data_IF_470377622861
#
_entry.id   IF_470377622861
#
_cell.length_a   1.000
_cell.length_b   1.000
_cell.length_c   1.000
_cell.angle_alpha   90.00
_cell.angle_beta   90.00
_cell.angle_gamma   90.00
#
_symmetry.space_group_name_H-M   'P 1'
#
loop_
_entity.id
_entity.type
_entity.pdbx_description
1 polymer ?
#
# COMPACT_ATOMS: atom_id res chain seq x y z
N UNK A 1 -1.88 7.40 10.44
CA UNK A 1 -1.90 5.80 10.37
C UNK A 1 -1.70 6.05 12.03
N UNK A 2 -1.98 5.00 12.68
CA UNK A 2 -1.56 4.21 13.61
C UNK A 2 -2.22 3.21 13.82
N UNK A 3 -1.10 2.30 13.69
CA UNK A 3 -2.05 0.68 12.97
C UNK A 3 -0.53 0.18 13.75
N UNK A 4 -0.91 -1.23 14.86
CA UNK A 4 -0.07 -1.60 15.73
C UNK A 4 -0.32 -3.12 15.95
N UNK A 5 -1.59 -3.97 15.00
CA UNK A 5 -1.62 -4.66 14.94
C UNK A 5 -1.89 -5.94 13.50
N UNK A 6 -2.28 -6.78 13.66
CA UNK A 6 -2.66 -7.49 12.23
C UNK A 6 -4.11 -7.47 12.29
N UNK A 7 -4.85 -7.46 13.47
CA UNK A 7 -6.47 -7.08 13.61
C UNK A 7 -6.96 -5.80 13.36
N UNK A 8 -6.22 -4.62 13.04
CA UNK A 8 -6.25 -3.83 13.02
C UNK A 8 -6.10 -3.02 11.60
N UNK A 9 -5.36 -3.60 10.72
CA UNK A 9 -5.48 -3.72 9.28
C UNK A 9 -5.97 -4.60 8.37
N UNK A 10 -6.88 -5.35 8.80
CA UNK A 10 -7.70 -6.75 8.15
C UNK A 10 -8.61 -6.35 7.07
N UNK A 11 -9.47 -5.39 7.55
CA UNK A 11 -10.48 -4.60 6.48
C UNK A 11 -10.24 -3.23 6.43
N UNK A 12 -8.33 -2.97 6.32
CA UNK A 12 -8.00 -1.86 5.28
C UNK A 12 -8.06 -1.88 3.91
N UNK A 13 -8.12 -1.07 3.08
CA UNK A 13 -7.83 -0.54 1.70
C UNK A 13 -6.33 -0.28 1.12
N UNK A 14 -5.73 -1.20 0.66
CA UNK A 14 -4.15 -1.58 0.09
C UNK A 14 -3.64 0.26 -0.46
N UNK A 15 -4.12 0.27 -1.69
CA UNK A 15 -4.04 1.75 -2.23
C UNK A 15 -4.13 2.98 -1.39
N UNK A 16 -5.47 3.15 -0.55
CA UNK A 16 -5.91 4.12 0.52
C UNK A 16 -5.00 4.40 1.43
N UNK A 17 -4.33 3.03 2.32
CA UNK A 17 -3.38 3.04 2.89
C UNK A 17 -2.17 3.51 2.51
N UNK A 18 -1.69 3.42 1.37
CA UNK A 18 -0.65 3.42 0.64
C UNK A 18 -0.62 5.71 0.31
N UNK A 19 -1.93 5.71 -0.09
CA UNK A 19 -1.97 7.14 -0.01
C UNK A 19 -1.80 7.77 0.76
N UNK A 20 -2.41 7.24 1.74
CA UNK A 20 -2.24 7.90 3.04
C UNK A 20 -1.18 8.10 3.72
N UNK A 21 -0.63 6.98 3.84
CA UNK A 21 0.91 7.22 3.97
C UNK A 21 1.99 7.75 3.55
N UNK A 22 2.17 8.17 2.32
CA UNK A 22 2.19 9.43 1.49
C UNK A 22 2.26 10.72 1.88
N UNK A 23 0.92 10.85 2.50
CA UNK A 23 0.62 12.31 2.75
C UNK A 23 1.28 12.34 3.98
N UNK A 24 1.05 11.17 5.41
CA UNK A 24 1.58 11.18 6.19
C UNK A 24 3.58 11.51 6.09
N UNK A 25 4.00 11.18 5.43
CA UNK A 25 5.37 11.12 5.31
C UNK A 25 5.70 12.48 4.82
N UNK A 26 4.75 13.13 3.66
CA UNK A 26 4.61 14.44 2.83
C UNK A 26 5.65 13.71 1.54
N UNK A 27 5.93 13.20 1.17
CA UNK A 27 7.24 12.35 0.31
C UNK A 27 5.85 11.54 -0.52
N UNK A 28 6.37 11.34 -1.63
CA UNK A 28 5.98 9.94 -2.74
C UNK A 28 7.03 8.92 -2.39
N UNK A 29 6.68 7.62 -2.15
CA UNK A 29 7.50 6.37 -1.96
C UNK A 29 7.25 5.40 -3.12
N UNK A 30 8.64 4.61 -3.11
CA UNK A 30 8.47 3.50 -4.16
C UNK A 30 7.09 2.51 -3.86
N UNK A 31 6.76 2.29 -5.28
CA UNK A 31 5.25 1.32 -5.48
C UNK A 31 5.33 -0.03 -4.56
N UNK A 32 6.74 -0.24 -4.50
CA UNK A 32 6.37 -1.77 -4.43
C UNK A 32 6.00 -1.81 -2.72
N UNK A 33 6.16 -0.41 -1.87
CA UNK A 33 5.56 -0.04 -0.34
C UNK A 33 3.79 -0.60 -0.47
N UNK A 34 2.88 -0.18 -1.73
CA UNK A 34 2.17 -0.55 -1.54
C UNK A 34 1.74 -2.02 -1.30
N UNK A 35 2.38 -2.48 -2.34
CA UNK A 35 2.61 -3.94 -2.96
C UNK A 35 2.53 -4.75 -1.19
N UNK A 36 3.48 -4.41 -0.58
CA UNK A 36 4.43 -4.76 0.88
C UNK A 36 2.67 -4.58 1.58
N UNK A 37 2.04 -3.34 1.85
CA UNK A 37 1.09 -2.99 2.43
C UNK A 37 0.13 -4.14 1.86
N UNK A 38 -0.47 -4.27 0.68
CA UNK A 38 -1.70 -5.32 0.45
C UNK A 38 -1.45 -6.75 0.75
N UNK A 39 0.23 -7.08 0.50
CA UNK A 39 0.62 -8.45 0.73
C UNK A 39 0.08 -8.21 2.94
N UNK A 40 0.40 -7.45 3.60
CA UNK A 40 0.41 -7.72 4.77
C UNK A 40 -1.56 -7.70 5.34
N UNK A 41 -2.02 -6.74 4.36
CA UNK A 41 -3.53 -7.15 4.42
C UNK A 41 -4.04 -9.15 4.05
N UNK A 42 -3.64 -9.11 3.05
CA UNK A 42 -3.70 -10.17 2.69
C UNK A 42 -3.26 -11.69 3.86
N UNK A 43 -1.97 -11.09 4.09
CA UNK A 43 -1.48 -12.49 5.64
C UNK A 43 -2.55 -11.89 6.37
N UNK A 44 -2.98 -10.97 6.81
CA UNK A 44 -3.64 -10.97 8.03
C UNK A 44 -5.29 -11.41 8.06
N UNK A 45 -5.76 -11.25 6.46
CA UNK A 45 -6.74 -12.35 6.23
C UNK A 45 -6.20 -13.60 6.23
N UNK A 46 -5.38 -13.98 5.50
CA UNK A 46 -4.95 -15.43 5.25
C UNK A 46 -3.42 -15.92 5.69
N UNK A 47 -3.19 -16.60 6.97
CA UNK A 47 -1.66 -16.08 7.39
C UNK A 47 -1.32 -17.73 6.76
N UNK A 48 -2.08 -18.34 6.37
CA UNK A 48 -1.39 -19.87 5.38
C UNK A 48 -1.21 -19.21 4.05
N UNK A 49 -1.30 -18.32 3.55
CA UNK A 49 -0.85 -17.79 2.18
C UNK A 49 0.75 -17.67 2.15
N UNK A 50 0.97 -18.32 1.05
CA UNK A 50 2.15 -18.79 0.85
C UNK A 50 2.83 -16.78 -0.68
N UNK A 51 2.08 -16.16 -0.42
CA UNK A 51 2.26 -14.84 -1.65
C UNK A 51 3.20 -14.07 -1.15
N UNK A 52 3.88 -13.89 -1.63
CA UNK A 52 4.89 -12.59 -1.38
C UNK A 52 4.73 -11.42 -1.98
N UNK A 53 5.21 -10.27 -1.54
CA UNK A 53 4.77 -8.87 -1.80
C UNK A 53 4.26 -8.76 -3.03
N UNK A 54 5.52 -9.26 -3.96
CA UNK A 54 5.65 -9.10 -5.46
C UNK A 54 4.64 -9.35 -6.31
N UNK A 55 3.61 -10.44 -5.43
CA UNK A 55 2.81 -11.33 -5.57
C UNK A 55 1.60 -10.40 -6.48
N UNK A 56 1.38 -9.25 -5.84
CA UNK A 56 0.17 -8.15 -6.00
C UNK A 56 0.93 -6.82 -7.09
N UNK A 57 1.90 -7.00 -7.32
CA UNK A 57 2.48 -5.84 -8.24
C UNK A 57 1.51 -5.82 -9.69
N UNK A 58 1.51 -7.07 -10.04
CA UNK A 58 0.55 -6.94 -11.61
C UNK A 58 -1.13 -6.57 -10.85
N UNK A 59 -1.69 -6.73 -10.04
CA UNK A 59 -3.02 -6.18 -9.03
C UNK A 59 -2.58 -4.48 -8.97
N UNK A 60 -1.28 -4.22 -8.10
CA UNK A 60 -0.92 -2.40 -7.99
C UNK A 60 -1.18 -2.01 -9.36
N UNK A 61 -0.67 -2.39 -10.71
CA UNK A 61 -0.43 -1.89 -11.53
C UNK A 61 -1.89 -1.70 -12.51
N UNK A 62 -2.42 -2.95 -12.61
CA UNK A 62 -3.65 -2.26 -12.89
C UNK A 62 -4.80 -1.60 -12.30
N UNK A 63 -4.84 -1.69 -11.12
CA UNK A 63 -5.56 -0.70 -10.65
C UNK A 63 -5.13 1.12 -10.55
N UNK A 64 -3.83 1.19 -10.85
CA UNK A 64 -2.72 2.37 -10.54
C UNK A 64 -3.81 3.00 -12.31
N UNK A 65 -3.37 1.90 -13.32
CA UNK A 65 -3.48 2.63 -14.90
C UNK A 65 -5.04 2.53 -14.61
N UNK A 66 -6.29 2.63 -14.12
CA UNK A 66 -7.24 2.75 -13.70
C UNK A 66 -7.84 4.04 -13.34
N UNK A 67 -7.02 4.05 -12.13
CA UNK A 67 -7.33 5.10 -11.23
C UNK A 67 -6.42 5.96 -10.85
N UNK A 68 -5.16 5.81 -10.98
CA UNK A 68 -4.08 6.70 -10.77
C UNK A 68 -3.60 6.57 -9.35
N UNK A 69 -2.95 7.98 -9.22
CA UNK A 69 -2.93 8.55 -7.81
C UNK A 69 -3.66 9.50 -7.47
N UNK A 70 -3.96 10.25 -6.13
CA UNK A 70 -5.04 11.39 -5.93
C UNK A 70 -4.39 12.24 -5.95
N UNK A 71 -5.04 13.56 -6.41
CA UNK A 71 -4.73 14.52 -6.66
C UNK A 71 -3.55 15.42 -5.85
N UNK A 72 -3.91 14.99 -4.82
CA UNK A 72 -2.91 15.64 -3.40
C UNK A 72 -1.78 15.07 -3.30
N UNK A 73 -1.55 13.96 -3.89
CA UNK A 73 -0.18 12.84 -3.90
C UNK A 73 1.14 14.25 -3.41
N UNK A 74 1.76 14.12 -2.67
CA UNK A 74 3.30 14.17 -2.26
C UNK A 74 4.02 14.56 -4.18
N UNK A 75 4.56 15.60 -4.00
CA UNK A 75 5.69 15.75 -5.17
C UNK A 75 7.30 16.01 -5.00
N UNK A 76 7.33 15.73 -3.74
CA UNK A 76 8.56 15.39 -2.97
C UNK A 76 9.05 13.88 -3.11
N UNK A 77 10.55 13.66 -3.48
CA UNK A 77 10.36 11.66 -3.57
C UNK A 77 11.21 11.90 -2.20
N UNK A 78 10.98 10.63 -1.87
CA UNK A 78 11.57 9.71 -0.42
C UNK A 78 12.70 10.07 -0.33
N UNK A 79 13.43 10.45 -0.85
CA UNK A 79 15.13 10.45 -1.46
C UNK A 79 16.06 11.52 -1.47
N UNK A 80 15.03 12.65 -1.59
CA UNK A 80 15.32 13.92 -1.25
C UNK A 80 15.54 14.99 -0.18
#
# INVERSE_FOLDING_TARGET
MNIFSLSEIKDKDGPKLFDELEQKLGVWTDSCVEDQIRCVINFSNNPESSKQWFDFTNERRVYRDKIGFPKNRPIKAWYE
#
